data_IF_781375920136
#
_entry.id   IF_781375920136
#
_cell.length_a   1.000
_cell.length_b   1.000
_cell.length_c   1.000
_cell.angle_alpha   90.00
_cell.angle_beta   90.00
_cell.angle_gamma   90.00
#
_symmetry.space_group_name_H-M   'P 1'
#
loop_
_entity.id
_entity.type
_entity.pdbx_description
1 polymer ?
#
# COMPACT_ATOMS: atom_id res chain seq x y z
N UNK A 1 -10.72 2.72 -17.07
CA UNK A 1 -9.43 3.61 -15.75
C UNK A 1 -8.86 2.12 -15.62
N UNK A 2 -7.68 2.96 -15.31
CA UNK A 2 -6.46 2.35 -14.98
C UNK A 2 -6.43 2.36 -13.51
N UNK A 3 -6.68 1.40 -13.19
CA UNK A 3 -6.87 1.24 -11.09
C UNK A 3 -5.37 0.84 -10.77
N UNK A 4 -4.53 2.20 -10.75
CA UNK A 4 -3.27 2.19 -10.43
C UNK A 4 -2.37 1.03 -10.37
N UNK A 5 -3.18 0.88 -8.82
CA UNK A 5 -2.87 -0.51 -7.58
C UNK A 5 -2.78 -1.44 -8.16
N UNK A 6 -3.35 -1.85 -8.96
CA UNK A 6 -2.98 -2.81 -9.48
C UNK A 6 -1.46 -3.64 -10.08
N UNK A 7 -1.21 -2.70 -10.84
CA UNK A 7 0.59 -2.53 -11.09
C UNK A 7 1.58 -2.16 -10.20
N UNK A 8 1.32 -2.00 -8.99
CA UNK A 8 2.36 -1.73 -8.04
C UNK A 8 2.57 -3.64 -7.87
N UNK A 9 1.82 -4.13 -7.50
CA UNK A 9 2.41 -5.48 -7.29
C UNK A 9 2.26 -5.94 -5.60
N UNK A 10 3.41 -6.59 -5.20
CA UNK A 10 3.84 -6.87 -3.88
C UNK A 10 4.77 -5.78 -3.14
N UNK A 11 5.19 -4.70 -3.73
CA UNK A 11 6.14 -3.68 -3.61
C UNK A 11 5.53 -2.75 -2.74
N UNK A 12 6.40 -2.76 -1.20
CA UNK A 12 6.36 -1.20 -0.38
C UNK A 12 5.89 -0.49 -1.41
N UNK A 13 4.93 0.82 -0.59
CA UNK A 13 4.74 1.50 -0.98
C UNK A 13 4.74 3.13 -0.13
N UNK A 14 5.16 4.10 0.07
CA UNK A 14 4.62 4.92 0.88
C UNK A 14 3.58 5.98 0.80
N UNK A 15 2.93 6.23 1.61
CA UNK A 15 1.59 7.21 1.59
C UNK A 15 1.71 8.65 0.60
N UNK A 16 3.28 9.21 0.86
CA UNK A 16 3.36 10.18 -0.32
C UNK A 16 3.10 9.92 -1.51
N UNK A 17 4.01 8.58 -1.87
CA UNK A 17 4.00 7.87 -3.24
C UNK A 17 2.52 7.49 -3.94
N UNK A 18 1.47 6.72 -2.69
CA UNK A 18 0.07 7.00 -3.03
C UNK A 18 -0.65 7.92 -3.09
N UNK A 19 -0.48 9.04 -2.32
CA UNK A 19 -1.05 10.56 -2.55
C UNK A 19 -0.71 11.28 -4.22
N UNK A 20 0.33 10.81 -4.51
CA UNK A 20 1.07 11.55 -5.69
C UNK A 20 0.05 10.94 -6.48
N UNK A 21 -0.47 9.29 -6.82
CA UNK A 21 -1.16 8.74 -7.98
C UNK A 21 -2.27 9.23 -7.41
N UNK A 22 -2.95 9.74 -7.02
CA UNK A 22 -4.05 10.36 -6.70
C UNK A 22 -4.36 11.95 -6.68
N UNK A 23 -3.72 13.12 -8.05
CA UNK A 23 -3.68 14.45 -7.50
C UNK A 23 -5.19 15.15 -7.55
N UNK A 24 -6.36 14.54 -8.00
CA UNK A 24 -7.23 14.96 -8.37
C UNK A 24 -8.41 15.34 -6.50
N UNK A 25 -7.85 14.22 -5.62
CA UNK A 25 -8.25 14.31 -4.60
C UNK A 25 -7.38 15.24 -3.31
N UNK A 26 -8.09 16.02 -2.97
CA UNK A 26 -7.44 17.23 -2.24
C UNK A 26 -7.06 16.72 -0.74
N UNK A 27 -7.59 15.46 -0.46
CA UNK A 27 -7.01 15.11 1.12
C UNK A 27 -6.57 13.40 0.26
N UNK A 28 -5.16 13.41 -0.11
CA UNK A 28 -4.40 12.26 -0.74
C UNK A 28 -4.29 11.41 0.86
N UNK A 29 -3.92 11.96 2.06
CA UNK A 29 -4.13 11.16 3.25
C UNK A 29 -5.75 10.38 3.45
N UNK A 30 -6.56 11.06 2.80
CA UNK A 30 -8.10 10.51 3.48
C UNK A 30 -8.27 9.20 2.35
N UNK A 31 -7.62 9.74 1.01
CA UNK A 31 -7.85 8.71 0.11
C UNK A 31 -6.69 7.04 0.59
N UNK A 32 -5.64 7.38 1.28
CA UNK A 32 -4.94 6.24 1.66
C UNK A 32 -5.55 5.33 2.49
N UNK A 33 -6.27 6.01 3.66
CA UNK A 33 -7.29 5.69 4.93
C UNK A 33 -7.88 5.03 4.29
N UNK A 34 -9.14 5.57 2.98
CA UNK A 34 -9.86 4.60 2.73
C UNK A 34 -9.65 3.85 1.86
N UNK A 35 -8.52 3.61 1.53
CA UNK A 35 -8.22 2.21 0.58
C UNK A 35 -7.76 1.40 1.51
N UNK A 36 -7.06 1.62 2.33
CA UNK A 36 -6.41 0.98 3.79
C UNK A 36 -8.04 0.15 4.46
N UNK A 37 -8.95 1.05 4.95
CA UNK A 37 -10.26 0.29 5.54
C UNK A 37 -11.26 -0.28 4.46
N UNK A 38 -11.04 -0.16 3.13
CA UNK A 38 -11.71 -0.98 2.38
C UNK A 38 -10.89 -2.19 1.78
N UNK A 39 -9.60 -2.63 2.34
CA UNK A 39 -9.13 -3.81 1.86
C UNK A 39 -8.44 -3.78 1.06
N UNK A 40 -7.72 -2.67 0.39
CA UNK A 40 -7.12 -2.70 -1.07
C UNK A 40 -5.69 -2.30 -0.52
N UNK A 41 -5.39 -2.00 0.56
CA UNK A 41 -3.86 -1.95 0.99
C UNK A 41 -3.96 -2.46 2.45
N UNK A 42 -2.28 -2.81 2.28
CA UNK A 42 -2.22 -3.85 3.96
C UNK A 42 -1.33 -2.93 4.34
N UNK A 43 -1.79 -2.75 5.24
CA UNK A 43 -0.40 -1.32 6.40
C UNK A 43 0.52 -2.62 6.99
N UNK A 44 1.75 -2.17 6.56
CA UNK A 44 3.01 -3.02 7.28
C UNK A 44 3.45 -2.18 8.80
N UNK A 45 3.29 -1.17 8.18
CA UNK A 45 3.70 -0.10 9.71
C UNK A 45 2.74 1.64 9.03
N UNK A 46 3.23 2.44 10.14
CA UNK A 46 2.74 3.86 9.88
C UNK A 46 3.55 4.25 8.39
N UNK A 47 2.90 4.95 7.58
CA UNK A 47 2.94 5.40 6.60
C UNK A 47 3.61 4.66 5.45
N UNK A 48 3.56 3.51 5.75
CA UNK A 48 3.93 2.17 4.65
C UNK A 48 3.26 1.16 4.11
N UNK A 49 2.77 0.77 2.85
CA UNK A 49 1.87 0.11 3.11
C UNK A 49 2.06 -1.00 1.88
N UNK A 50 1.49 -2.02 1.20
CA UNK A 50 1.33 -3.04 0.00
C UNK A 50 0.22 -3.34 -0.31
N UNK A 51 -0.32 -3.58 -1.71
CA UNK A 51 -1.35 -3.78 -2.41
C UNK A 51 -2.02 -5.30 -1.92
N UNK A 52 -3.00 -5.42 -1.64
CA UNK A 52 -3.77 -6.86 -1.42
C UNK A 52 -3.72 -7.35 -2.37
N UNK A 53 -3.06 -8.67 -2.05
CA UNK A 53 -3.50 -9.72 -3.26
C UNK A 53 -4.50 -9.96 -3.89
N UNK A 54 -5.41 -9.79 -3.57
CA UNK A 54 -6.72 -10.00 -3.87
C UNK A 54 -7.13 -8.92 -4.73
N UNK A 55 -6.24 -7.71 -4.99
CA UNK A 55 -6.57 -6.27 -6.36
C UNK A 55 -5.23 -6.47 -6.92
N UNK A 56 -4.07 -6.84 -6.52
CA UNK A 56 -2.96 -6.82 -7.04
C UNK A 56 -2.63 -8.21 -7.75
N UNK A 57 -3.07 -9.47 -7.62
CA UNK A 57 -3.15 -10.71 -8.27
C UNK A 57 -1.61 -11.21 -7.87
N UNK A 58 -0.56 -10.47 -7.48
CA UNK A 58 0.47 -11.02 -7.16
C UNK A 58 0.37 -11.29 -5.17
N UNK A 59 0.89 -12.33 -5.01
CA UNK A 59 1.31 -12.85 -3.41
C UNK A 59 2.23 -12.40 -2.43
N UNK A 60 1.64 -12.28 -1.34
CA UNK A 60 2.91 -11.71 -0.54
C UNK A 60 3.52 -12.94 -0.22
N UNK A 61 4.89 -12.37 0.30
CA UNK A 61 5.76 -13.56 0.51
C UNK A 61 5.92 -12.71 2.24
N UNK A 62 5.75 -14.25 3.22
CA UNK A 62 5.79 -13.73 4.37
C UNK A 62 7.29 -13.35 5.00
N UNK A 63 8.64 -13.33 3.38
CA UNK A 63 9.98 -13.06 4.13
C UNK A 63 9.69 -11.33 3.81
N UNK A 64 9.02 -10.64 3.13
CA UNK A 64 8.66 -9.50 2.23
C UNK A 64 7.69 -8.58 4.16
N UNK A 65 7.14 -9.51 4.35
CA UNK A 65 5.68 -9.40 5.59
C UNK A 65 6.83 -9.03 6.68
N UNK A 66 8.29 -9.70 6.97
CA UNK A 66 8.97 -9.97 7.95
C UNK A 66 9.77 -8.54 8.14
N UNK A 67 9.98 -9.01 6.91
CA UNK A 67 11.39 -7.87 6.63
C UNK A 67 11.19 -6.37 6.78
N UNK A 68 9.38 -5.86 6.53
CA UNK A 68 9.19 -4.54 6.81
C UNK A 68 8.63 -4.37 8.59
N UNK A 69 8.03 -5.32 8.91
CA UNK A 69 7.96 -5.11 10.70
C UNK A 69 9.19 -5.56 11.51
N UNK A 70 9.98 -5.86 10.87
CA UNK A 70 11.41 -6.78 11.93
C UNK A 70 12.03 -5.92 11.96
N UNK A 71 12.84 -5.20 10.63
CA UNK A 71 13.88 -4.47 10.42
C UNK A 71 14.96 -3.04 10.97
N UNK A 72 13.27 -2.37 11.71
CA UNK A 72 12.96 -1.31 12.65
C UNK A 72 12.93 -1.47 13.60
N UNK A 73 13.44 -2.89 14.62
CA UNK A 73 14.10 -3.03 16.09
C UNK A 73 15.09 -3.03 16.54
N UNK A 74 16.26 -2.78 15.73
CA UNK A 74 17.47 -2.31 16.27
C UNK A 74 17.88 -1.00 15.91
#
# INVERSE_FOLDING_TARGET
MINGLEHIGNIPISTSTLSSLYPEMKAGNQKVRNLELGGKLIRLKKGLYVVNPTVSRVALSTELIANHIYVMQN
#
